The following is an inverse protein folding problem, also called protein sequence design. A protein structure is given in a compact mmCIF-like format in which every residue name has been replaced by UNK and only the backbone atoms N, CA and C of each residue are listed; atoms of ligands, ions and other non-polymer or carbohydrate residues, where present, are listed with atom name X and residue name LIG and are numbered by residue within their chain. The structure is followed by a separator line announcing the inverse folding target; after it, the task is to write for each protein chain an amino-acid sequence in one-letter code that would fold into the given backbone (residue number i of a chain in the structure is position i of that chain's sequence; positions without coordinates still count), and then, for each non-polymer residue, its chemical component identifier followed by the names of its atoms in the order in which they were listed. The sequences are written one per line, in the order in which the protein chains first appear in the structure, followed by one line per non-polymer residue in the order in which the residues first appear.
data_IF_729527140251
#
_entry.id   IF_729527140251
#
_cell.length_a   1.000
_cell.length_b   1.000
_cell.length_c   1.000
_cell.angle_alpha   90.00
_cell.angle_beta   90.00
_cell.angle_gamma   90.00
#
_symmetry.space_group_name_H-M   'P 1'
#
loop_
_entity.id
_entity.type
_entity.pdbx_description
1 polymer ?
#
# COMPACT_ATOMS: atom_id res chain seq x y z
N UNK A 1 -6.92 -54.31 6.89
CA UNK A 1 -6.06 -54.02 6.10
C UNK A 1 -6.14 -52.63 5.87
N UNK A 2 -4.99 -51.89 6.35
CA UNK A 2 -4.80 -50.10 6.53
C UNK A 2 -3.86 -49.92 4.80
N UNK A 3 -4.80 -49.05 4.33
CA UNK A 3 -3.93 -48.77 3.50
C UNK A 3 -2.61 -47.50 3.95
N UNK A 4 -1.22 -47.51 3.70
CA UNK A 4 -0.72 -46.56 3.72
C UNK A 4 -0.89 -45.73 2.93
N UNK A 5 -0.79 -44.10 2.63
CA UNK A 5 -1.00 -42.95 1.71
C UNK A 5 0.77 -42.60 1.29
N UNK A 6 0.95 -42.55 0.39
CA UNK A 6 2.60 -42.67 -0.48
C UNK A 6 3.09 -41.16 0.65
N UNK A 7 4.04 -41.57 0.78
CA UNK A 7 4.55 -40.14 1.39
C UNK A 7 5.30 -39.50 -0.16
N UNK A 8 4.57 -37.79 -0.47
CA UNK A 8 5.00 -36.83 -1.24
C UNK A 8 6.49 -36.65 -1.01
N UNK A 9 7.75 -36.70 -0.98
CA UNK A 9 8.98 -35.86 -1.15
C UNK A 9 8.92 -34.80 -1.76
N UNK A 10 9.19 -33.84 -0.52
CA UNK A 10 9.49 -32.54 -0.39
C UNK A 10 10.56 -32.59 -1.99
N UNK A 11 9.60 -31.75 -3.24
CA UNK A 11 10.19 -31.50 -4.43
C UNK A 11 11.90 -30.03 -3.82
N UNK A 12 12.37 -30.69 -4.13
CA UNK A 12 14.09 -29.20 -3.85
C UNK A 12 13.76 -28.28 -4.45
N UNK A 13 13.22 -27.13 -4.26
CA UNK A 13 13.27 -25.78 -4.67
C UNK A 13 14.67 -25.09 -4.99
N UNK A 14 15.27 -25.78 -5.26
CA UNK A 14 17.15 -24.84 -5.65
C UNK A 14 17.08 -25.14 -6.95
N UNK A 15 16.46 -24.07 -7.61
CA UNK A 15 16.98 -23.40 -9.12
C UNK A 15 17.84 -22.41 -8.62
N UNK A 16 18.99 -23.47 -8.89
CA UNK A 16 20.35 -22.98 -9.08
C UNK A 16 20.41 -22.21 -10.86
N UNK A 17 20.40 -21.06 -11.15
CA UNK A 17 20.77 -20.39 -12.63
C UNK A 17 22.35 -19.83 -12.46
N UNK A 18 23.12 -20.30 -12.85
CA UNK A 18 24.65 -19.68 -12.69
C UNK A 18 24.81 -18.57 -13.44
N UNK A 19 23.70 -18.15 -14.38
CA UNK A 19 23.63 -17.09 -15.41
C UNK A 19 23.18 -15.84 -14.05
N UNK A 20 22.35 -16.05 -13.54
CA UNK A 20 21.34 -15.59 -12.81
C UNK A 20 22.43 -15.03 -11.35
N UNK A 21 23.29 -15.50 -10.85
CA UNK A 21 24.30 -15.13 -9.76
C UNK A 21 25.32 -14.25 -9.96
N UNK A 22 25.48 -13.84 -11.65
CA UNK A 22 26.79 -13.39 -12.08
C UNK A 22 26.14 -11.60 -12.46
N UNK A 23 24.64 -11.79 -13.10
CA UNK A 23 23.93 -10.57 -13.13
C UNK A 23 23.26 -9.93 -12.40
N UNK A 24 22.61 -10.34 -11.42
CA UNK A 24 22.34 -9.92 -9.60
C UNK A 24 22.92 -11.15 -8.39
N UNK A 25 23.30 -10.06 -7.68
CA UNK A 25 23.45 -10.15 -6.48
C UNK A 25 22.30 -9.61 -5.24
N UNK A 26 21.87 -10.41 -4.99
CA UNK A 26 20.75 -10.39 -4.10
C UNK A 26 21.35 -9.67 -2.85
N UNK A 27 20.53 -8.61 -2.74
CA UNK A 27 21.28 -7.49 -1.35
C UNK A 27 20.88 -8.37 -0.33
N UNK A 28 22.01 -8.05 0.77
CA UNK A 28 22.10 -8.83 2.00
C UNK A 28 20.45 -9.23 2.72
N UNK A 29 19.52 -8.29 2.81
CA UNK A 29 18.44 -8.52 3.11
C UNK A 29 17.29 -9.76 2.99
N UNK A 30 17.51 -10.00 1.83
CA UNK A 30 17.19 -11.26 0.89
C UNK A 30 17.63 -12.63 1.07
N UNK A 31 19.36 -12.13 1.53
CA UNK A 31 20.10 -13.50 2.16
C UNK A 31 19.82 -13.74 3.27
N UNK A 32 19.30 -12.88 4.61
CA UNK A 32 19.44 -12.68 5.85
C UNK A 32 17.95 -13.96 6.24
N UNK A 33 17.01 -14.03 4.99
CA UNK A 33 15.85 -14.80 5.07
C UNK A 33 14.64 -13.99 5.30
N UNK A 34 13.46 -13.53 4.41
CA UNK A 34 12.78 -13.42 4.84
C UNK A 34 11.93 -14.05 5.55
N UNK A 35 11.94 -14.00 6.56
CA UNK A 35 10.81 -14.79 7.55
C UNK A 35 9.84 -14.63 7.35
N UNK A 36 9.02 -15.25 6.47
CA UNK A 36 7.17 -14.93 6.68
C UNK A 36 6.43 -14.79 7.96
N UNK A 37 6.24 -13.58 8.61
CA UNK A 37 5.80 -12.86 9.86
C UNK A 37 4.78 -14.53 10.61
N UNK A 38 4.57 -14.89 11.71
CA UNK A 38 3.60 -16.36 12.17
C UNK A 38 2.44 -15.35 12.05
N UNK A 39 1.05 -16.56 12.12
CA UNK A 39 -0.29 -15.58 12.07
C UNK A 39 -0.29 -14.98 13.15
N UNK A 40 0.03 -15.55 14.28
CA UNK A 40 0.08 -14.50 15.46
C UNK A 40 0.32 -13.32 15.54
N UNK A 41 1.52 -13.20 14.77
CA UNK A 41 2.34 -11.84 14.79
C UNK A 41 1.46 -10.76 13.51
N UNK A 42 0.86 -11.35 12.81
CA UNK A 42 -0.10 -10.71 11.72
C UNK A 42 -1.08 -10.27 12.15
N UNK A 43 -2.23 -10.86 13.12
CA UNK A 43 -3.30 -10.68 13.60
C UNK A 43 -2.87 -9.09 14.78
N UNK A 44 -1.88 -9.49 15.55
CA UNK A 44 -1.55 -8.07 15.81
C UNK A 44 -1.50 -6.93 15.04
N UNK A 45 -1.11 -6.99 13.82
CA UNK A 45 -1.10 -6.15 13.25
C UNK A 45 -2.32 -5.58 12.62
N UNK A 46 -3.28 -6.10 12.45
CA UNK A 46 -5.11 -6.07 11.99
C UNK A 46 -5.45 -4.64 12.53
N UNK A 47 -4.91 -4.48 14.15
CA UNK A 47 -5.22 -3.90 14.93
C UNK A 47 -4.52 -2.54 14.65
N UNK A 48 -3.66 -2.42 13.86
CA UNK A 48 -2.82 -1.13 13.68
C UNK A 48 -3.29 -0.37 12.71
N UNK A 49 -3.56 1.22 12.14
CA UNK A 49 -3.91 1.75 11.92
C UNK A 49 -2.55 2.42 11.42
N UNK A 50 -2.82 4.15 10.69
CA UNK A 50 -1.69 5.00 10.48
C UNK A 50 -1.94 5.88 11.39
N UNK A 51 -1.93 6.43 12.51
CA UNK A 51 -2.14 7.00 13.75
C UNK A 51 -2.00 8.60 12.89
N UNK A 52 -0.10 8.83 12.18
CA UNK A 52 -0.25 9.94 11.85
C UNK A 52 -1.06 10.85 10.76
N UNK A 53 -1.18 9.62 9.41
CA UNK A 53 -2.39 9.86 8.61
C UNK A 53 -3.60 10.34 9.16
N UNK A 54 -4.37 9.11 10.26
CA UNK A 54 -5.61 9.37 10.81
C UNK A 54 -6.05 10.50 11.79
N UNK A 55 -4.56 11.69 12.47
CA UNK A 55 -4.67 12.73 12.74
C UNK A 55 -4.67 13.74 12.17
N UNK A 56 -3.87 13.79 11.08
CA UNK A 56 -3.66 14.94 9.91
C UNK A 56 -5.10 14.76 9.06
N UNK A 57 -6.22 13.84 8.74
CA UNK A 57 -7.62 13.97 8.12
C UNK A 57 -7.94 14.37 9.29
N UNK A 58 -8.28 13.85 10.59
CA UNK A 58 -9.17 14.76 11.44
C UNK A 58 -9.10 15.90 11.62
N UNK A 59 -7.24 16.49 11.56
CA UNK A 59 -7.64 17.79 11.96
C UNK A 59 -7.66 18.91 10.37
N UNK A 60 -8.18 18.17 9.21
CA UNK A 60 -7.77 18.95 8.14
C UNK A 60 -9.33 19.13 7.97
N UNK A 61 -10.55 18.14 8.30
CA UNK A 61 -11.65 18.31 8.39
C UNK A 61 -12.10 18.41 6.88
N UNK A 62 -11.40 17.71 6.26
CA UNK A 62 -11.92 17.45 4.36
C UNK A 62 -13.25 17.47 4.01
N UNK A 63 -13.74 18.34 2.98
CA UNK A 63 -15.12 17.67 2.52
C UNK A 63 -14.93 17.08 1.24
N UNK A 64 -15.70 16.32 1.07
CA UNK A 64 -16.06 14.97 -0.21
C UNK A 64 -15.27 15.98 -1.38
N UNK A 65 -14.40 15.29 -1.61
CA UNK A 65 -14.13 15.70 -2.98
C UNK A 65 -13.11 16.85 -3.14
N UNK A 66 -12.82 16.81 -1.67
CA UNK A 66 -11.47 18.08 -1.89
C UNK A 66 -9.93 16.92 -1.96
N UNK A 67 -9.52 17.67 -2.63
CA UNK A 67 -8.00 16.95 -2.61
C UNK A 67 -6.92 17.19 -1.41
N UNK A 68 -6.87 16.14 -0.68
CA UNK A 68 -6.43 16.11 0.18
C UNK A 68 -4.88 16.67 0.40
N UNK A 69 -3.99 16.19 -0.69
CA UNK A 69 -2.54 16.47 -0.47
C UNK A 69 -2.56 18.16 -0.75
N UNK A 70 -3.12 19.20 -1.78
CA UNK A 70 -3.67 20.34 -1.80
C UNK A 70 -4.22 20.79 -0.64
N UNK A 71 -4.93 20.40 -0.39
CA UNK A 71 -5.39 20.89 1.38
C UNK A 71 -4.44 21.02 2.47
N UNK A 72 -3.91 19.95 2.63
CA UNK A 72 -2.16 19.75 3.17
C UNK A 72 -1.50 20.45 3.05
N UNK A 73 -1.39 20.84 1.33
CA UNK A 73 -0.07 21.88 1.50
C UNK A 73 -0.45 23.62 1.97
N UNK A 74 -1.79 23.60 1.49
CA UNK A 74 -2.46 25.19 1.54
C UNK A 74 -2.30 25.02 3.57
N UNK A 75 -2.42 24.23 4.43
CA UNK A 75 -2.34 24.32 5.85
C UNK A 75 -1.21 24.51 6.23
N UNK A 76 -0.26 23.39 5.74
CA UNK A 76 1.22 23.61 5.97
C UNK A 76 1.98 24.92 5.82
N UNK A 77 1.58 25.53 4.38
CA UNK A 77 2.06 26.87 3.86
C UNK A 77 1.52 28.02 5.15
N UNK A 78 0.26 27.94 5.80
CA UNK A 78 -0.11 29.12 7.08
C UNK A 78 0.92 29.25 8.14
N UNK A 79 0.79 30.61 8.34
CA UNK A 79 1.73 30.41 9.84
C UNK A 79 1.23 30.06 10.74
N UNK A 80 2.28 29.54 11.78
CA UNK A 80 2.08 28.60 12.37
C UNK A 80 1.15 28.82 14.00
N UNK A 81 1.20 29.83 14.17
CA UNK A 81 -0.05 31.18 15.06
C UNK A 81 -1.64 30.56 14.65
N UNK A 82 -1.73 30.43 12.96
CA UNK A 82 -2.81 30.10 12.29
C UNK A 82 -3.59 28.63 12.26
N UNK A 83 -2.70 27.79 12.57
CA UNK A 83 -2.29 26.59 12.54
C UNK A 83 -3.10 25.62 13.99
N UNK A 84 -4.48 25.39 13.77
CA UNK A 84 -5.18 24.81 14.69
C UNK A 84 -4.51 23.30 15.42
N UNK A 85 -3.77 22.81 14.43
CA UNK A 85 -3.47 21.50 14.95
C UNK A 85 -2.19 21.17 14.19
N UNK A 86 -1.07 20.28 15.22
CA UNK A 86 0.47 20.16 14.68
C UNK A 86 0.03 19.03 13.70
N UNK A 87 -0.73 18.61 13.72
CA UNK A 87 -1.05 17.24 13.03
C UNK A 87 -0.75 17.16 11.85
N UNK A 88 -1.15 17.86 10.90
CA UNK A 88 -0.83 18.08 9.09
C UNK A 88 0.63 18.27 9.25
N UNK A 89 1.44 19.34 9.92
CA UNK A 89 3.01 19.75 9.64
C UNK A 89 3.83 18.37 10.20
N UNK A 90 3.25 17.66 10.68
CA UNK A 90 3.73 16.26 11.52
C UNK A 90 4.39 15.43 10.50
N UNK A 91 2.80 14.77 10.00
CA UNK A 91 2.66 14.28 8.77
C UNK A 91 3.07 14.82 7.75
N UNK A 92 3.40 16.17 6.87
CA UNK A 92 3.73 16.61 6.32
C UNK A 92 5.43 16.56 6.72
N UNK A 93 6.40 16.81 7.37
CA UNK A 93 7.52 16.79 8.10
C UNK A 93 8.14 14.96 7.63
N UNK A 94 7.14 14.02 8.17
CA UNK A 94 7.34 12.75 7.32
C UNK A 94 7.34 12.46 6.11
N UNK A 95 6.53 12.68 5.87
CA UNK A 95 6.45 12.03 4.13
C UNK A 95 7.88 13.18 3.19
N UNK A 96 7.96 14.17 3.92
CA UNK A 96 9.20 14.49 2.76
C UNK A 96 10.46 14.62 3.64
N UNK A 97 10.55 13.66 4.42
CA UNK A 97 11.55 13.12 5.11
C UNK A 97 12.55 11.87 4.29
N UNK A 98 13.70 12.20 3.68
CA UNK A 98 14.18 10.51 2.90
C UNK A 98 14.49 9.97 4.32
N UNK A 99 14.71 8.61 4.02
CA UNK A 99 15.16 7.42 5.24
C UNK A 99 16.60 7.44 5.11
N UNK A 100 17.11 7.37 5.62
CA UNK A 100 18.90 7.49 5.63
C UNK A 100 19.39 5.88 5.10
N UNK A 101 18.25 5.01 4.71
CA UNK A 101 19.09 3.72 4.13
C UNK A 101 18.24 3.70 2.20
N UNK A 102 17.58 5.17 1.86
CA UNK A 102 17.52 5.38 0.60
C UNK A 102 18.51 5.30 -0.24
N UNK A 103 18.90 4.79 -1.16
CA UNK A 103 19.78 4.67 -2.13
C UNK A 103 19.15 5.32 -3.72
N UNK A 104 19.61 6.22 -3.83
CA UNK A 104 18.44 6.92 -4.94
C UNK A 104 19.39 5.97 -6.36
N UNK A 105 20.36 5.71 -6.46
CA UNK A 105 21.14 4.80 -7.79
C UNK A 105 20.34 3.46 -7.87
N UNK A 106 20.49 2.93 -6.74
CA UNK A 106 19.28 1.01 -6.84
C UNK A 106 18.38 1.33 -7.04
N UNK A 107 17.81 2.93 -6.44
CA UNK A 107 15.98 3.08 -7.09
C UNK A 107 16.01 3.14 -8.52
N UNK A 108 16.94 3.70 -8.69
CA UNK A 108 17.19 4.31 -10.44
C UNK A 108 17.40 2.52 -11.22
N UNK A 109 18.19 1.51 -10.68
CA UNK A 109 18.29 0.35 -11.43
C UNK A 109 17.07 0.17 -10.70
N UNK A 110 16.26 -0.13 -9.71
CA UNK A 110 14.92 -0.60 -9.95
C UNK A 110 13.92 -0.31 -10.69
N UNK A 111 13.72 0.78 -11.09
CA UNK A 111 13.56 1.44 -12.22
C UNK A 111 13.56 1.19 -13.69
N UNK A 112 14.33 1.43 -13.63
CA UNK A 112 15.15 0.26 -14.87
C UNK A 112 14.68 -0.70 -15.52
N UNK A 113 14.91 -1.70 -14.34
CA UNK A 113 14.16 -2.78 -14.42
C UNK A 113 12.78 -3.35 -15.12
N UNK A 114 12.04 -2.02 -13.68
CA UNK A 114 10.50 -2.13 -14.35
C UNK A 114 10.11 -1.58 -15.70
N UNK A 115 11.15 -0.38 -16.35
CA UNK A 115 10.70 -0.26 -17.83
C UNK A 115 11.32 -0.98 -18.75
N UNK A 116 12.22 -2.06 -18.59
CA UNK A 116 13.14 -2.93 -19.20
C UNK A 116 11.41 -4.20 -19.49
N UNK A 117 10.80 -3.76 -18.51
CA UNK A 117 9.79 -5.22 -18.84
C UNK A 117 8.46 -4.31 -18.17
N UNK A 118 7.92 -3.38 -18.53
CA UNK A 118 7.13 -2.90 -18.19
C UNK A 118 5.26 -3.56 -18.62
N UNK A 119 5.59 -4.04 -19.86
CA UNK A 119 4.62 -4.77 -20.12
C UNK A 119 3.75 -6.21 -19.49
N UNK A 120 5.23 -6.87 -19.22
CA UNK A 120 5.54 -8.05 -18.76
C UNK A 120 4.49 -7.96 -17.41
N UNK A 121 5.11 -6.92 -16.70
CA UNK A 121 4.73 -6.62 -15.29
C UNK A 121 3.51 -6.19 -15.04
N UNK A 122 3.34 -5.16 -15.92
CA UNK A 122 1.70 -4.47 -16.19
C UNK A 122 0.73 -5.74 -16.60
N UNK A 123 1.00 -6.54 -17.43
CA UNK A 123 -0.20 -7.98 -17.18
C UNK A 123 0.09 -8.86 -15.54
N UNK A 124 1.12 -9.18 -15.49
CA UNK A 124 0.69 -9.73 -13.91
C UNK A 124 0.25 -9.05 -13.11
N UNK A 125 0.40 -7.68 -13.05
CA UNK A 125 -0.43 -6.82 -11.39
C UNK A 125 -1.77 -7.01 -12.49
N UNK A 126 -1.94 -6.39 -13.49
CA UNK A 126 -3.72 -6.47 -13.52
C UNK A 126 -4.22 -7.92 -13.57
N UNK A 127 -3.32 -9.01 -13.96
CA UNK A 127 -4.58 -9.99 -14.26
C UNK A 127 -4.05 -11.24 -13.10
N UNK A 128 -2.81 -10.99 -12.28
CA UNK A 128 -2.49 -12.27 -11.22
C UNK A 128 -2.96 -11.44 -10.11
N UNK A 129 -2.06 -10.39 -9.84
CA UNK A 129 -2.02 -9.58 -8.24
C UNK A 129 -3.44 -9.07 -7.69
N UNK A 130 -3.79 -8.14 -9.33
CA UNK A 130 -4.92 -7.55 -8.22
C UNK A 130 -5.80 -8.34 -8.52
N UNK A 131 -6.65 -8.97 -9.27
CA UNK A 131 -7.76 -10.04 -8.95
C UNK A 131 -7.83 -11.00 -7.45
N UNK A 132 -6.41 -11.44 -7.42
CA UNK A 132 -6.01 -12.15 -6.45
C UNK A 132 -6.41 -10.94 -5.37
N UNK A 133 -6.61 -10.08 -5.02
CA UNK A 133 -6.77 -9.57 -3.66
C UNK A 133 -7.89 -9.46 -3.24
N UNK A 134 -8.92 -9.54 -4.18
CA UNK A 134 -10.20 -9.68 -4.22
C UNK A 134 -10.79 -11.06 -3.62
N UNK A 135 -10.23 -12.05 -3.45
CA UNK A 135 -10.58 -13.30 -2.88
C UNK A 135 -9.91 -13.08 -1.44
N UNK A 136 -9.42 -12.46 -0.94
CA UNK A 136 -8.84 -12.02 0.69
C UNK A 136 -10.35 -11.71 0.96
N UNK A 137 -10.73 -12.43 1.69
CA UNK A 137 -12.19 -11.82 2.38
C UNK A 137 -12.44 -10.88 3.54
N UNK A 138 -11.56 -10.66 4.16
CA UNK A 138 -11.25 -9.19 4.67
C UNK A 138 -10.95 -7.94 4.21
N UNK A 139 -10.49 -8.12 3.15
CA UNK A 139 -9.75 -6.92 2.04
C UNK A 139 -11.42 -6.98 1.11
N UNK A 140 -12.29 -7.66 0.65
CA UNK A 140 -13.27 -7.68 -0.15
C UNK A 140 -14.54 -7.47 0.97
N UNK A 141 -14.59 -7.31 2.22
CA UNK A 141 -15.26 -6.07 2.89
C UNK A 141 -15.27 -4.85 3.21
N UNK A 142 -13.80 -4.42 3.15
CA UNK A 142 -13.90 -3.42 3.02
C UNK A 142 -14.58 -2.48 1.96
N UNK A 143 -14.05 -3.42 0.48
CA UNK A 143 -14.22 -3.22 -0.60
C UNK A 143 -15.98 -2.94 -0.71
N UNK A 144 -16.50 -3.64 -0.20
CA UNK A 144 -18.08 -3.66 0.11
C UNK A 144 -18.37 -2.70 0.44
N UNK A 145 -18.13 -2.04 1.71
CA UNK A 145 -18.26 -1.18 2.48
C UNK A 145 -18.11 0.07 1.08
N UNK A 146 -17.05 0.45 0.76
CA UNK A 146 -17.05 1.48 -0.48
C UNK A 146 -17.79 1.81 -1.70
N UNK A 147 -18.51 -0.02 -2.02
CA UNK A 147 -19.24 0.26 -3.52
C UNK A 147 -18.28 0.99 -4.73
N UNK A 148 -16.93 0.25 -4.99
CA UNK A 148 -17.01 0.88 -5.61
C UNK A 148 -16.62 -0.22 -7.10
N UNK A 149 -16.73 -1.65 -6.50
CA UNK A 149 -17.34 -2.50 -7.33
C UNK A 149 -18.62 -2.69 -7.87
N UNK A 150 -19.74 -1.72 -7.43
CA UNK A 150 -20.87 -1.85 -7.90
C UNK A 150 -21.23 -1.42 -9.23
N UNK A 151 -20.31 -1.35 -9.56
CA UNK A 151 -20.22 -0.56 -11.55
C UNK A 151 -19.12 -1.28 -12.18
N UNK A 152 -19.56 -1.58 -13.42
CA UNK A 152 -17.92 -1.53 -14.31
C UNK A 152 -17.13 -0.60 -13.97
N UNK A 153 -17.83 0.66 -14.47
CA UNK A 153 -16.96 1.95 -14.26
C UNK A 153 -16.41 2.16 -13.22
N UNK A 154 -16.42 1.93 -11.93
CA UNK A 154 -15.69 2.32 -11.05
C UNK A 154 -14.90 1.27 -10.84
N UNK A 155 -14.89 -0.05 -11.27
CA UNK A 155 -14.06 -0.69 -11.45
C UNK A 155 -12.81 -0.57 -11.91
N UNK A 156 -13.40 -0.64 -13.27
CA UNK A 156 -11.73 -0.39 -14.54
C UNK A 156 -11.52 1.28 -13.91
N UNK A 157 -12.12 2.63 -13.18
CA UNK A 157 -11.53 3.37 -13.04
C UNK A 157 -10.07 3.26 -11.93
N UNK A 158 -10.68 2.36 -11.06
CA UNK A 158 -9.48 1.90 -9.85
C UNK A 158 -8.25 1.16 -10.45
N UNK A 159 -8.62 0.28 -11.16
CA UNK A 159 -7.48 -0.35 -12.42
C UNK A 159 -6.76 0.84 -12.56
N UNK A 160 -6.94 1.56 -13.32
CA UNK A 160 -6.37 2.54 -14.27
C UNK A 160 -5.44 3.53 -12.70
N UNK A 161 -6.15 3.90 -12.11
CA UNK A 161 -5.94 4.67 -10.63
C UNK A 161 -4.88 3.77 -10.38
N UNK A 162 -4.90 2.66 -10.18
CA UNK A 162 -3.43 1.70 -9.79
C UNK A 162 -2.35 1.88 -10.71
N UNK A 163 -2.72 0.93 -12.07
CA UNK A 163 -1.93 1.75 -12.98
C UNK A 163 -1.08 2.74 -12.92
N UNK A 164 -1.96 3.77 -12.75
CA UNK A 164 -1.27 5.51 -12.80
C UNK A 164 -0.23 5.53 -11.26
N UNK A 165 -0.71 4.91 -10.50
CA UNK A 165 0.37 5.07 -9.21
C UNK A 165 1.30 4.52 -8.94
N UNK A 166 1.39 3.04 -10.44
CA UNK A 166 2.43 2.53 -10.15
C UNK A 166 3.43 3.07 -11.15
N UNK A 167 2.70 3.69 -12.57
CA UNK A 167 3.84 4.22 -13.06
C UNK A 167 4.36 5.91 -12.83
N UNK A 168 3.69 6.32 -11.86
CA UNK A 168 4.11 7.54 -11.68
C UNK A 168 5.36 7.24 -10.54
N UNK A 169 5.49 6.10 -9.85
CA UNK A 169 6.86 5.80 -9.02
C UNK A 169 7.65 4.96 -9.62
N UNK A 170 7.54 4.88 -10.79
CA UNK A 170 8.14 3.99 -11.46
C UNK A 170 8.94 4.98 -12.82
N UNK A 171 8.38 6.67 -12.95
CA UNK A 171 8.75 7.22 -14.28
C UNK A 171 10.59 7.25 -13.94
N UNK A 172 11.04 7.60 -13.05
CA UNK A 172 12.53 8.15 -12.71
C UNK A 172 12.63 8.61 -11.14
N UNK A 173 13.64 8.84 -10.70
CA UNK A 173 14.42 9.29 -9.56
C UNK A 173 13.58 10.30 -9.03
N UNK A 174 13.67 11.41 -9.72
CA UNK A 174 13.25 12.47 -10.05
C UNK A 174 11.58 12.89 -9.03
N UNK A 175 10.71 11.52 -9.83
CA UNK A 175 9.05 11.09 -9.36
C UNK A 175 9.43 11.21 -8.23
N UNK A 176 9.87 10.78 -7.21
CA UNK A 176 10.09 10.43 -6.02
C UNK A 176 10.48 11.30 -4.90
N UNK A 177 10.97 12.33 -5.69
CA UNK A 177 11.32 13.67 -4.69
C UNK A 177 10.24 14.01 -4.06
N UNK A 178 10.62 14.65 -3.02
CA UNK A 178 9.86 15.49 -1.79
C UNK A 178 9.26 16.49 -2.54
N UNK A 179 8.11 17.25 -2.74
CA UNK A 179 7.30 18.25 -3.08
C UNK A 179 6.18 18.19 -4.32
N UNK A 180 7.30 17.76 -5.14
CA UNK A 180 7.55 18.29 -6.58
C UNK A 180 7.41 16.67 -7.51
N UNK A 181 7.51 15.63 -7.22
CA UNK A 181 7.59 14.75 -8.26
C UNK A 181 6.24 13.98 -8.13
N UNK A 182 5.89 13.49 -9.29
CA UNK A 182 4.23 12.93 -9.46
C UNK A 182 4.58 11.79 -8.69
N UNK A 183 5.37 10.41 -8.47
CA UNK A 183 5.31 9.64 -7.77
C UNK A 183 5.02 9.98 -6.25
N UNK A 184 5.82 10.80 -5.59
CA UNK A 184 5.84 11.02 -4.35
C UNK A 184 4.61 11.73 -4.14
N UNK A 185 3.63 12.54 -4.69
CA UNK A 185 2.63 13.08 -4.54
C UNK A 185 1.43 11.71 -5.17
N UNK A 186 1.73 11.17 -5.73
CA UNK A 186 0.36 9.60 -6.05
C UNK A 186 0.67 9.24 -4.61
N UNK A 187 1.93 8.73 -4.12
CA UNK A 187 2.09 7.93 -2.93
C UNK A 187 1.41 8.46 -1.71
N UNK A 188 1.49 9.77 -1.57
CA UNK A 188 0.84 10.75 -0.40
C UNK A 188 -0.42 10.84 -0.71
N UNK A 189 -0.95 10.82 -2.02
CA UNK A 189 -2.43 10.58 -2.23
C UNK A 189 -3.18 9.23 -1.61
N UNK A 190 -2.39 8.48 -1.97
CA UNK A 190 -2.82 7.36 -1.64
C UNK A 190 -2.97 7.15 -0.27
N UNK A 191 -1.59 7.33 0.30
CA UNK A 191 -1.75 7.25 1.82
C UNK A 191 -2.98 8.27 2.50
N UNK A 192 -3.36 9.36 2.06
CA UNK A 192 -4.60 9.97 2.40
C UNK A 192 -5.96 9.39 2.28
N UNK A 193 -5.77 8.64 1.32
CA UNK A 193 -6.80 8.33 0.24
C UNK A 193 -7.09 6.92 1.23
N UNK A 194 -6.79 6.17 1.48
CA UNK A 194 -6.80 4.78 2.56
C UNK A 194 -6.88 5.59 3.91
N UNK A 195 -6.93 6.67 4.41
CA UNK A 195 -7.20 6.68 5.65
C UNK A 195 -8.05 7.67 5.46
N UNK A 196 -8.74 8.67 4.81
CA UNK A 196 -10.33 8.82 4.55
C UNK A 196 -10.94 7.65 4.41
N UNK A 197 -10.83 6.31 3.32
CA UNK A 197 -11.53 5.32 3.43
C UNK A 197 -12.06 4.61 5.47
N UNK A 198 -11.02 4.51 5.84
CA UNK A 198 -10.72 3.60 7.16
C UNK A 198 -11.75 4.74 7.62
N UNK A 199 -10.84 5.86 8.21
CA UNK A 199 -12.18 7.12 8.70
C UNK A 199 -13.43 6.81 8.84
N UNK A 200 -14.08 7.01 7.11
CA UNK A 200 -15.60 6.79 6.67
C UNK A 200 -15.97 5.43 7.60
N UNK A 201 -15.53 4.51 6.94
CA UNK A 201 -15.94 3.20 7.32
C UNK A 201 -16.06 2.58 8.67
N UNK A 202 -14.93 3.22 9.47
CA UNK A 202 -15.48 3.25 10.79
C UNK A 202 -16.32 4.22 11.47
N UNK A 203 -16.68 5.45 11.00
CA UNK A 203 -17.63 6.53 11.23
C UNK A 203 -18.68 5.93 10.76
N UNK A 204 -19.16 5.18 9.67
CA UNK A 204 -20.46 4.25 9.26
C UNK A 204 -20.63 3.34 9.99
N UNK A 205 -19.99 2.72 10.27
CA UNK A 205 -19.94 1.38 10.90
C UNK A 205 -20.74 1.58 12.21
N UNK A 206 -20.13 2.62 13.51
CA UNK A 206 -20.78 3.12 14.18
C UNK A 206 -22.65 3.44 14.43
N UNK A 207 -22.73 3.67 12.94
CA UNK A 207 -24.05 4.03 13.22
C UNK A 207 -24.69 2.58 12.68
N UNK A 208 -24.34 1.92 12.10
CA UNK A 208 -24.52 0.44 10.96
C UNK A 208 -23.57 -0.61 11.46
N UNK A 209 -23.89 -1.09 13.03
CA UNK A 209 -22.90 -1.95 13.11
C UNK A 209 -22.91 -3.14 12.10
N UNK A 210 -24.06 -3.91 12.05
CA UNK A 210 -23.79 -4.72 10.23
C UNK A 210 -23.34 -4.58 9.29
N UNK A 211 -22.95 -3.16 9.06
CA UNK A 211 -21.46 -2.98 8.05
C UNK A 211 -20.03 -3.41 7.68
N UNK A 212 -19.86 -3.31 8.99
CA UNK A 212 -18.11 -3.52 9.38
C UNK A 212 -17.86 -4.37 10.57
N UNK A 213 -17.64 -5.54 10.97
CA UNK A 213 -17.14 -5.62 12.15
C UNK A 213 -15.46 -5.65 12.64
N UNK A 214 -14.94 -4.23 13.23
CA UNK A 214 -13.46 -4.28 14.11
C UNK A 214 -13.07 -5.50 14.73
N UNK A 215 -14.05 -5.98 15.52
CA UNK A 215 -13.47 -7.32 16.40
C UNK A 215 -13.24 -8.17 14.82
N UNK A 216 -14.12 -8.45 14.29
CA UNK A 216 -13.93 -9.70 13.50
C UNK A 216 -12.62 -9.38 12.39
N UNK A 217 -12.82 -8.41 11.58
CA UNK A 217 -11.95 -8.07 10.28
C UNK A 217 -10.54 -7.44 10.89
N UNK A 218 -10.54 -6.44 11.98
CA UNK A 218 -9.66 -5.83 12.09
C UNK A 218 -9.93 -4.24 11.70
N UNK A 219 -8.99 -3.53 12.13
CA UNK A 219 -9.00 -1.89 11.78
C UNK A 219 -9.05 -1.96 10.30
N UNK A 220 -10.06 -1.36 9.18
CA UNK A 220 -10.22 -1.36 7.91
C UNK A 220 -8.75 -0.74 7.49
N UNK A 221 -8.01 -1.34 6.62
CA UNK A 221 -7.07 -1.16 5.76
C UNK A 221 -5.51 -0.86 6.83
N UNK A 222 -5.59 -2.01 7.07
CA UNK A 222 -4.75 -2.12 8.96
C UNK A 222 -3.03 -2.57 8.20
N UNK A 223 -2.04 -2.13 8.83
CA UNK A 223 -0.81 -2.78 8.40
C UNK A 223 -0.46 -4.29 8.16
N UNK A 224 -1.44 -4.99 8.88
CA UNK A 224 -1.41 -6.20 8.00
C UNK A 224 -1.73 -6.11 6.12
N UNK A 225 -3.12 -5.88 5.84
CA UNK A 225 -3.38 -5.45 4.83
C UNK A 225 -2.71 -5.09 3.82
N UNK A 226 -1.80 -3.92 4.23
CA UNK A 226 -1.29 -2.86 3.25
C UNK A 226 0.71 -3.88 3.05
N UNK A 227 0.46 -4.85 4.42
CA UNK A 227 1.88 -5.97 4.02
C UNK A 227 1.85 -7.41 3.05
N UNK A 228 0.13 -7.81 3.51
CA UNK A 228 -0.41 -8.37 2.05
C UNK A 228 -0.02 -8.24 0.73
N UNK A 229 -0.74 -6.84 0.65
CA UNK A 229 -0.26 -5.68 -0.54
C UNK A 229 0.72 -6.13 -1.16
N UNK A 230 1.83 -5.84 -0.40
CA UNK A 230 3.12 -5.56 -0.89
C UNK A 230 4.20 -6.69 -1.18
N UNK A 231 3.33 -8.11 -0.10
CA UNK A 231 4.38 -9.52 -0.48
C UNK A 231 3.72 -10.35 -1.39
N UNK A 232 2.75 -10.00 -2.37
CA UNK A 232 1.61 -11.42 -3.21
C UNK A 232 1.84 -10.87 -4.54
#
# INVERSE_FOLDING_TARGET
MATQRPHLKRLNTSFRNPLLESVWRAPDFVKDGFAAPKNRELEALRQKSDPLADDCIRALHLKPGTDSLKALDDYVSQPVEEQVSAAPRKFMDQVTTIPIWVDPELMKQGQRVFWRYALLIQIILTDCSLPMGFTAGRVTAILTCTNYFSTVKGAMQRVFETGKFITDIMKGPEALEPLTGSGWKSAVRVRLLHTQVRLRILAEAEKRPDLYSVEELGVPINQEDMMGTIFR
#
